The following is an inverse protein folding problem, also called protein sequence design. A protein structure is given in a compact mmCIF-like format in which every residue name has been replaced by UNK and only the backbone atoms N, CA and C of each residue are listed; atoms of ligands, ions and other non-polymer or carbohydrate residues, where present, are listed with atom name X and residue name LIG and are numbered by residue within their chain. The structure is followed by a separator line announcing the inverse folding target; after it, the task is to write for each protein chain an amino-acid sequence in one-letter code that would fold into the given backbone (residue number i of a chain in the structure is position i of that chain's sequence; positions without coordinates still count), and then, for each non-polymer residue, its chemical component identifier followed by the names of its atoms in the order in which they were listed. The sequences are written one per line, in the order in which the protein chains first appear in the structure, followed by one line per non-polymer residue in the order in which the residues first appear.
data_IF_301889764453
#
_entry.id   IF_301889764453
#
_cell.length_a   1.000
_cell.length_b   1.000
_cell.length_c   1.000
_cell.angle_alpha   90.00
_cell.angle_beta   90.00
_cell.angle_gamma   90.00
#
_symmetry.space_group_name_H-M   'P 1'
#
loop_
_entity.id
_entity.type
_entity.pdbx_description
1 polymer ?
#
# COMPACT_ATOMS: atom_id res chain seq x y z
N UNK A 1 -97.53 -10.87 -10.99
CA UNK A 1 -97.78 -10.76 -9.40
C UNK A 1 -97.18 -9.75 -8.31
N UNK A 2 -97.61 -8.84 -7.89
CA UNK A 2 -98.72 -8.58 -6.52
C UNK A 2 -97.62 -9.36 -5.12
N UNK A 3 -97.39 -8.96 -4.10
CA UNK A 3 -97.48 -7.29 -3.56
C UNK A 3 -97.39 -7.92 -1.99
N UNK A 4 -97.19 -6.64 -1.43
CA UNK A 4 -96.94 -6.48 0.23
C UNK A 4 -95.56 -6.99 0.99
N UNK A 5 -95.01 -6.39 1.64
CA UNK A 5 -94.89 -5.34 2.57
C UNK A 5 -94.60 -4.36 2.84
N UNK A 6 -94.92 -2.62 3.12
CA UNK A 6 -94.71 -2.45 3.14
C UNK A 6 -94.46 -1.98 5.14
N UNK A 7 -93.40 -1.65 5.96
CA UNK A 7 -93.43 -0.53 6.81
C UNK A 7 -92.24 0.69 7.38
N UNK A 8 -92.11 1.81 7.71
CA UNK A 8 -91.43 2.82 7.61
C UNK A 8 -91.01 2.67 9.42
N UNK A 9 -89.56 3.32 9.78
CA UNK A 9 -89.43 4.80 9.16
C UNK A 9 -87.92 4.34 9.90
N UNK A 10 -86.91 5.68 9.92
CA UNK A 10 -86.82 6.97 10.04
C UNK A 10 -85.26 7.42 9.63
N UNK A 11 -85.20 8.38 8.11
CA UNK A 11 -84.76 9.86 8.09
C UNK A 11 -83.44 10.30 8.91
N UNK A 12 -82.70 10.75 8.20
CA UNK A 12 -81.78 12.33 8.26
C UNK A 12 -80.41 12.10 7.93
N UNK A 13 -79.70 13.25 7.25
CA UNK A 13 -80.47 14.42 6.23
C UNK A 13 -79.53 14.78 4.92
N UNK A 14 -79.55 14.76 4.39
CA UNK A 14 -79.70 16.31 3.57
C UNK A 14 -78.14 16.92 3.27
N UNK A 15 -77.85 16.90 2.11
CA UNK A 15 -78.73 17.86 0.87
C UNK A 15 -77.70 19.35 0.38
N UNK A 16 -77.21 19.70 -0.41
CA UNK A 16 -76.73 20.88 -0.97
C UNK A 16 -76.12 21.12 -2.66
N UNK A 17 -76.56 21.64 -3.80
CA UNK A 17 -76.83 21.62 -4.91
C UNK A 17 -75.88 23.72 -4.88
N UNK A 18 -75.34 24.39 -5.42
CA UNK A 18 -75.84 25.43 -6.48
C UNK A 18 -74.83 26.31 -6.75
N UNK A 19 -73.79 26.43 -7.82
CA UNK A 19 -73.87 27.66 -8.87
C UNK A 19 -72.73 28.61 -8.02
N UNK A 20 -72.19 29.21 -9.22
CA UNK A 20 -71.23 30.76 -8.90
C UNK A 20 -69.95 30.67 -10.16
N UNK A 21 -70.12 30.86 -11.06
CA UNK A 21 -69.57 31.95 -12.04
C UNK A 21 -67.86 32.09 -12.01
N UNK A 22 -67.27 32.25 -12.99
CA UNK A 22 -66.00 32.40 -13.46
C UNK A 22 -65.48 34.31 -12.98
N UNK A 23 -63.84 34.18 -13.64
CA UNK A 23 -63.31 35.08 -13.96
C UNK A 23 -61.98 35.32 -13.37
N UNK A 24 -60.44 34.98 -14.33
CA UNK A 24 -58.75 35.19 -14.01
C UNK A 24 -58.40 35.70 -12.96
N UNK A 25 -57.03 34.64 -12.09
CA UNK A 25 -55.97 35.38 -12.46
C UNK A 25 -55.41 34.00 -12.17
N UNK A 26 -53.75 34.67 -12.78
CA UNK A 26 -52.99 33.31 -12.66
C UNK A 26 -52.41 33.21 -11.80
N UNK A 27 -51.57 32.11 -11.54
CA UNK A 27 -50.33 32.19 -10.27
C UNK A 27 -51.06 31.28 -9.02
N UNK A 28 -50.54 30.54 -9.06
CA UNK A 28 -49.64 29.38 -7.84
C UNK A 28 -50.29 28.52 -8.08
N UNK A 29 -49.57 27.40 -7.41
CA UNK A 29 -49.26 25.84 -6.60
C UNK A 29 -50.48 25.28 -7.12
N UNK A 30 -50.59 24.03 -7.76
CA UNK A 30 -51.01 23.08 -8.15
C UNK A 30 -49.95 21.88 -7.24
N UNK A 31 -50.40 21.57 -5.73
CA UNK A 31 -49.94 20.94 -4.95
C UNK A 31 -50.79 19.54 -4.58
N UNK A 32 -50.51 18.72 -5.49
CA UNK A 32 -51.85 17.62 -5.76
C UNK A 32 -51.06 16.31 -5.03
N UNK A 33 -51.22 16.00 -3.73
CA UNK A 33 -50.41 15.43 -3.06
C UNK A 33 -50.53 13.76 -3.44
N UNK A 34 -49.87 13.14 -4.07
CA UNK A 34 -49.80 11.91 -4.20
C UNK A 34 -48.76 11.41 -3.38
N UNK A 35 -48.61 10.25 -2.63
CA UNK A 35 -47.70 9.59 -1.69
C UNK A 35 -46.27 8.98 -2.79
N UNK A 36 -45.71 9.84 -2.66
CA UNK A 36 -43.82 9.17 -2.83
C UNK A 36 -43.49 8.43 -2.09
N UNK A 37 -43.25 7.08 -2.11
CA UNK A 37 -42.32 6.06 -1.71
C UNK A 37 -41.34 6.61 -1.44
N UNK A 38 -40.43 6.68 -0.39
CA UNK A 38 -39.05 7.20 -0.20
C UNK A 38 -38.17 6.20 -0.41
N UNK A 39 -37.19 6.04 -1.06
CA UNK A 39 -36.32 5.15 -0.80
C UNK A 39 -35.34 6.29 -0.64
N UNK A 40 -35.17 5.55 0.86
CA UNK A 40 -33.98 6.46 1.45
C UNK A 40 -32.65 6.63 0.50
N UNK A 41 -32.27 7.90 -0.41
CA UNK A 41 -31.36 8.23 -1.01
C UNK A 41 -30.21 8.71 0.09
N UNK A 42 -29.59 7.23 1.09
CA UNK A 42 -28.80 7.39 2.22
C UNK A 42 -27.13 7.42 1.32
N UNK A 43 -26.62 8.67 1.22
CA UNK A 43 -25.41 8.77 0.85
C UNK A 43 -24.58 8.46 -0.51
N UNK A 44 -25.01 9.90 -1.55
CA UNK A 44 -23.63 9.98 -2.49
C UNK A 44 -22.28 9.59 -1.86
N UNK A 45 -22.39 8.28 -1.40
CA UNK A 45 -20.30 8.42 -1.54
C UNK A 45 -20.37 8.65 -2.98
N UNK A 46 -19.09 9.75 -3.13
CA UNK A 46 -19.01 10.03 -4.90
C UNK A 46 -18.03 8.74 -4.85
N UNK A 47 -18.68 8.18 -6.17
CA UNK A 47 -17.59 7.10 -6.74
C UNK A 47 -16.94 7.90 -7.50
N UNK A 48 -15.69 7.74 -6.59
CA UNK A 48 -14.65 8.22 -7.23
C UNK A 48 -13.94 7.22 -8.29
N UNK A 49 -14.33 7.54 -9.34
CA UNK A 49 -14.72 5.93 -10.54
C UNK A 49 -12.41 6.31 -11.03
N UNK A 50 -12.49 4.79 -10.68
CA UNK A 50 -10.90 4.44 -10.94
C UNK A 50 -10.55 4.70 -12.30
N UNK A 51 -9.75 6.07 -11.85
CA UNK A 51 -9.43 6.47 -12.79
C UNK A 51 -7.98 5.87 -13.29
N UNK A 52 -8.14 5.25 -14.49
CA UNK A 52 -7.63 4.52 -15.50
C UNK A 52 -6.84 4.87 -16.77
N UNK A 53 -5.39 5.69 -15.88
CA UNK A 53 -4.20 6.56 -16.78
C UNK A 53 -3.34 5.32 -16.38
N UNK A 54 -2.87 5.06 -17.51
CA UNK A 54 -1.69 4.19 -17.50
C UNK A 54 -1.60 2.43 -17.12
N UNK A 55 -2.23 2.51 -16.33
CA UNK A 55 -2.83 0.71 -15.91
C UNK A 55 -2.57 1.01 -14.56
N UNK A 56 -2.60 2.17 -13.58
CA UNK A 56 -2.75 2.11 -12.11
C UNK A 56 -3.47 2.34 -11.53
N UNK A 57 -4.36 1.44 -11.03
CA UNK A 57 -5.92 1.30 -10.47
C UNK A 57 -5.75 2.27 -8.66
N UNK A 58 -5.91 3.08 -8.70
CA UNK A 58 -6.08 3.72 -7.37
C UNK A 58 -7.55 3.12 -6.68
N UNK A 59 -7.47 1.93 -5.77
CA UNK A 59 -8.83 1.36 -5.00
C UNK A 59 -8.35 1.63 -3.61
N UNK A 60 -8.59 2.17 -2.60
CA UNK A 60 -8.08 2.07 -1.25
C UNK A 60 -8.74 0.86 -0.57
N UNK A 61 -9.74 0.52 -0.60
CA UNK A 61 -10.08 -0.92 -0.57
C UNK A 61 -9.53 -2.19 -1.19
N UNK A 62 -8.61 -1.73 -2.55
CA UNK A 62 -8.25 -2.98 -3.01
C UNK A 62 -7.62 -3.97 -2.21
N UNK A 63 -8.28 -5.56 -2.24
CA UNK A 63 -7.42 -6.53 -2.17
C UNK A 63 -6.84 -6.73 -2.86
N UNK A 64 -5.70 -8.05 -2.44
CA UNK A 64 -4.66 -8.77 -3.12
C UNK A 64 -5.68 -9.65 -4.44
N UNK A 65 -4.85 -9.31 -5.27
CA UNK A 65 -4.64 -10.80 -5.61
C UNK A 65 -4.62 -12.11 -5.37
N UNK A 66 -5.15 -12.81 -5.24
CA UNK A 66 -4.93 -14.29 -4.55
C UNK A 66 -4.09 -15.41 -5.64
N UNK A 67 -2.35 -15.20 -5.70
CA UNK A 67 -1.92 -16.34 -6.50
C UNK A 67 -2.88 -17.96 -6.56
N UNK A 68 -2.44 -18.76 -7.52
CA UNK A 68 -3.05 -19.70 -7.03
C UNK A 68 -2.01 -20.62 -6.44
N UNK A 69 -2.43 -21.83 -6.17
CA UNK A 69 -0.78 -22.36 -5.23
C UNK A 69 -0.01 -23.56 -6.17
N UNK A 70 1.04 -22.89 -6.33
CA UNK A 70 1.96 -24.05 -6.84
C UNK A 70 2.05 -25.32 -6.13
N UNK A 71 2.14 -26.47 -7.56
CA UNK A 71 2.39 -27.90 -6.80
C UNK A 71 3.55 -27.99 -6.16
N UNK A 72 4.20 -27.20 -5.79
CA UNK A 72 5.55 -27.61 -4.84
C UNK A 72 5.04 -26.75 -2.95
N UNK A 73 4.04 -25.70 -3.47
CA UNK A 73 3.30 -25.18 -2.34
C UNK A 73 2.64 -26.50 -1.52
N UNK A 74 0.97 -27.16 -2.18
CA UNK A 74 0.23 -28.23 -2.13
C UNK A 74 1.45 -29.73 -1.47
N UNK A 75 2.81 -29.59 -2.60
CA UNK A 75 3.06 -30.61 -1.88
C UNK A 75 4.35 -30.78 -0.63
N UNK A 76 4.45 -29.55 -0.53
CA UNK A 76 5.17 -29.08 0.94
C UNK A 76 4.86 -28.56 1.77
N UNK A 77 3.71 -27.59 2.07
CA UNK A 77 3.52 -26.74 3.29
C UNK A 77 2.11 -27.21 3.51
N UNK A 78 1.92 -27.88 5.03
CA UNK A 78 1.33 -28.60 6.06
C UNK A 78 -0.30 -28.59 5.55
N UNK A 79 -1.28 -29.46 5.39
CA UNK A 79 -2.36 -28.59 4.90
C UNK A 79 -3.44 -27.73 5.82
N UNK A 80 -3.22 -27.96 7.38
CA UNK A 80 -3.16 -26.95 8.36
C UNK A 80 -2.48 -25.48 8.10
N UNK A 81 -1.66 -26.07 7.57
CA UNK A 81 -0.82 -24.06 7.32
C UNK A 81 -1.67 -23.52 5.75
N UNK A 82 -1.89 -24.52 5.16
CA UNK A 82 -1.81 -23.80 3.27
C UNK A 82 -3.55 -23.27 3.62
N UNK A 83 -4.00 -24.15 4.51
CA UNK A 83 -5.66 -23.62 4.34
C UNK A 83 -5.56 -22.41 5.01
N UNK A 84 -5.05 -21.79 6.03
CA UNK A 84 -4.94 -20.80 6.99
C UNK A 84 -3.92 -19.53 6.49
N UNK A 85 -3.31 -20.09 5.54
CA UNK A 85 -2.51 -19.28 5.22
C UNK A 85 -3.63 -18.48 3.74
N UNK A 86 -4.31 -19.39 3.06
CA UNK A 86 -5.63 -19.09 2.22
C UNK A 86 -6.49 -17.95 3.07
N UNK A 87 -7.44 -18.81 3.72
CA UNK A 87 -8.33 -18.26 4.06
C UNK A 87 -7.85 -16.51 5.02
N UNK A 88 -6.64 -16.59 5.63
CA UNK A 88 -6.19 -15.16 5.88
C UNK A 88 -6.10 -14.46 5.08
N UNK A 89 -5.24 -14.87 4.07
CA UNK A 89 -4.83 -13.88 3.23
C UNK A 89 -5.99 -13.25 2.62
N UNK A 90 -7.06 -14.02 1.99
CA UNK A 90 -8.43 -13.51 1.50
C UNK A 90 -9.23 -12.68 2.47
N UNK A 91 -9.24 -13.40 3.54
CA UNK A 91 -9.89 -12.28 4.60
C UNK A 91 -9.08 -11.08 4.72
N UNK A 92 -8.13 -10.81 4.80
CA UNK A 92 -7.56 -9.98 5.17
C UNK A 92 -6.79 -9.16 3.70
N UNK A 93 -6.65 -9.17 2.28
CA UNK A 93 -7.00 -8.88 0.91
C UNK A 93 -5.78 -8.87 1.08
N UNK A 94 -4.96 -10.04 1.21
CA UNK A 94 -3.14 -9.82 0.85
C UNK A 94 -2.70 -11.20 0.44
N UNK A 95 -1.80 -11.16 -0.24
CA UNK A 95 -1.19 -11.92 -0.98
C UNK A 95 -0.93 -13.68 0.18
N UNK A 96 -1.86 -14.91 0.26
CA UNK A 96 -1.34 -15.69 1.16
C UNK A 96 0.20 -16.44 0.81
N UNK A 97 0.65 -16.71 -0.25
CA UNK A 97 2.04 -16.83 -0.74
C UNK A 97 3.21 -15.76 0.42
N UNK A 98 2.61 -14.45 0.98
CA UNK A 98 3.78 -13.92 1.31
C UNK A 98 3.93 -14.82 3.20
N UNK A 99 2.84 -14.42 3.44
CA UNK A 99 2.15 -15.24 4.87
C UNK A 99 3.18 -16.98 4.61
N UNK A 100 3.01 -17.50 3.92
CA UNK A 100 3.85 -18.65 3.37
C UNK A 100 5.09 -18.78 3.74
N UNK A 101 5.61 -17.32 2.78
CA UNK A 101 7.33 -16.88 2.75
C UNK A 101 7.91 -17.17 4.40
N UNK A 102 6.77 -16.10 4.75
CA UNK A 102 7.55 -15.89 6.25
C UNK A 102 7.24 -17.24 7.31
N UNK A 103 6.20 -17.66 7.11
CA UNK A 103 6.44 -19.08 7.97
C UNK A 103 7.54 -20.32 7.38
N UNK A 104 7.50 -20.41 6.22
CA UNK A 104 8.71 -21.10 5.56
C UNK A 104 10.11 -20.82 6.36
N UNK A 105 10.08 -19.47 6.76
CA UNK A 105 12.00 -18.92 6.88
C UNK A 105 11.83 -18.68 7.95
N UNK A 106 10.41 -18.62 8.92
CA UNK A 106 10.95 -18.66 10.27
C UNK A 106 10.79 -19.94 11.33
N UNK A 107 10.47 -21.24 10.49
CA UNK A 107 10.16 -22.44 11.15
C UNK A 107 9.92 -23.64 10.15
N UNK A 108 9.94 -23.35 9.23
CA UNK A 108 9.33 -23.96 7.96
C UNK A 108 8.01 -25.40 7.97
N UNK A 109 7.42 -24.05 8.52
CA UNK A 109 6.00 -24.07 9.01
C UNK A 109 5.97 -25.01 10.13
N UNK A 110 6.54 -25.03 11.47
CA UNK A 110 6.39 -25.37 12.40
C UNK A 110 7.16 -26.69 12.43
N UNK A 111 8.04 -26.96 11.27
CA UNK A 111 8.75 -28.53 11.30
C UNK A 111 10.12 -28.44 11.55
N UNK A 112 10.77 -27.39 11.97
CA UNK A 112 11.86 -27.53 12.12
C UNK A 112 12.25 -27.60 13.56
N UNK A 113 12.92 -28.07 14.21
CA UNK A 113 13.83 -28.56 15.36
C UNK A 113 14.44 -27.67 15.59
N UNK A 114 13.96 -26.61 16.88
CA UNK A 114 14.34 -25.43 17.12
C UNK A 114 13.73 -25.13 18.71
N UNK A 115 14.09 -24.38 19.41
CA UNK A 115 13.80 -23.98 20.65
C UNK A 115 12.63 -23.09 20.41
N UNK A 116 11.60 -22.62 20.80
CA UNK A 116 10.50 -21.61 20.50
C UNK A 116 9.61 -22.07 19.60
N UNK A 117 10.05 -22.99 18.82
CA UNK A 117 9.04 -23.52 17.36
C UNK A 117 7.66 -23.96 17.32
N UNK A 118 7.74 -25.31 18.91
CA UNK A 118 6.28 -25.79 19.19
C UNK A 118 6.30 -25.68 20.90
N UNK A 119 7.27 -24.96 21.50
CA UNK A 119 7.37 -24.96 23.28
C UNK A 119 8.70 -24.10 23.61
N UNK A 120 8.32 -23.30 24.50
CA UNK A 120 9.49 -22.43 25.20
C UNK A 120 9.80 -21.02 23.95
N UNK A 121 11.06 -20.33 24.19
CA UNK A 121 11.21 -19.23 22.98
C UNK A 121 12.57 -19.99 22.61
N UNK A 122 13.00 -19.18 21.99
CA UNK A 122 14.68 -19.22 21.12
C UNK A 122 15.48 -18.02 21.53
N UNK A 123 17.11 -18.11 21.84
CA UNK A 123 17.22 -17.04 22.51
C UNK A 123 17.09 -15.55 22.88
N UNK A 124 16.60 -15.22 21.80
CA UNK A 124 15.51 -13.58 21.70
C UNK A 124 14.13 -13.54 22.26
N UNK A 125 13.60 -14.62 22.89
CA UNK A 125 12.37 -14.68 23.48
C UNK A 125 11.10 -14.91 22.29
N UNK A 126 11.23 -15.67 21.11
CA UNK A 126 10.39 -15.52 20.02
C UNK A 126 9.98 -16.74 20.27
N UNK A 127 8.59 -17.42 19.65
CA UNK A 127 7.98 -18.55 20.33
C UNK A 127 6.59 -18.59 18.65
N UNK A 128 6.22 -20.02 18.78
CA UNK A 128 5.46 -19.86 17.63
C UNK A 128 5.84 -20.73 16.43
N UNK A 129 5.85 -21.08 15.42
CA UNK A 129 5.65 -21.30 13.63
C UNK A 129 6.31 -19.78 13.25
N UNK A 130 5.60 -18.75 13.78
CA UNK A 130 5.86 -17.69 13.35
C UNK A 130 6.43 -16.64 14.00
N UNK A 131 7.26 -17.32 14.78
CA UNK A 131 8.41 -16.43 15.69
C UNK A 131 7.97 -15.37 16.20
N UNK A 132 7.15 -15.43 16.83
CA UNK A 132 6.56 -13.85 17.96
C UNK A 132 7.34 -14.04 18.88
N UNK A 133 7.92 -12.57 19.05
CA UNK A 133 8.14 -11.88 21.08
C UNK A 133 7.21 -12.41 21.64
N UNK A 134 7.32 -13.54 22.31
CA UNK A 134 6.30 -13.93 23.53
C UNK A 134 6.76 -14.21 24.99
N UNK A 135 7.33 -12.77 25.56
CA UNK A 135 8.28 -12.53 26.35
C UNK A 135 8.57 -11.05 26.97
N UNK A 136 8.59 -10.79 27.95
CA UNK A 136 8.91 -9.66 28.37
C UNK A 136 10.55 -8.85 27.96
N UNK A 137 10.68 -8.13 27.53
CA UNK A 137 11.85 -7.66 27.04
C UNK A 137 12.44 -8.84 25.79
N UNK A 138 11.87 -9.36 24.92
CA UNK A 138 11.95 -9.88 24.12
C UNK A 138 12.83 -9.02 23.31
N UNK A 139 13.67 -9.61 22.05
CA UNK A 139 14.49 -8.98 21.16
C UNK A 139 13.81 -9.18 19.49
N UNK A 140 12.67 -9.90 19.50
CA UNK A 140 11.92 -9.74 18.31
C UNK A 140 11.09 -8.49 18.05
N UNK A 141 11.52 -8.57 16.57
CA UNK A 141 10.78 -7.13 15.94
C UNK A 141 9.73 -6.66 15.72
N UNK A 142 8.48 -7.97 16.11
CA UNK A 142 7.29 -8.51 16.24
C UNK A 142 6.89 -9.04 18.04
N UNK A 143 5.41 -8.83 18.37
CA UNK A 143 5.27 -9.19 19.58
C UNK A 143 3.63 -9.08 19.84
N UNK A 144 4.09 -10.71 20.54
CA UNK A 144 2.58 -11.28 20.60
C UNK A 144 1.67 -10.34 21.58
N UNK A 145 1.96 -9.86 22.87
CA UNK A 145 1.35 -9.15 23.81
C UNK A 145 1.22 -9.69 25.07
N UNK A 146 1.63 -10.80 25.31
CA UNK A 146 1.82 -11.77 26.60
C UNK A 146 2.28 -13.03 26.76
N UNK A 147 1.79 -13.52 27.49
CA UNK A 147 1.92 -14.98 27.62
C UNK A 147 2.35 -15.92 26.47
N UNK A 148 3.26 -16.82 26.18
CA UNK A 148 2.62 -17.93 25.10
C UNK A 148 1.22 -18.38 24.24
N UNK A 149 0.62 -18.44 26.07
CA UNK A 149 -1.05 -18.77 25.83
C UNK A 149 -1.13 -18.75 26.85
N UNK A 150 -2.96 -18.07 26.54
CA UNK A 150 -3.25 -17.29 27.42
C UNK A 150 -4.89 -17.36 27.20
N UNK A 151 -6.17 -16.81 28.05
CA UNK A 151 -7.63 -16.60 27.64
C UNK A 151 -7.31 -15.25 26.95
N UNK A 152 -7.98 -15.34 25.96
CA UNK A 152 -8.43 -14.19 24.98
C UNK A 152 -8.77 -12.32 25.78
N UNK A 153 -9.73 -12.70 27.02
CA UNK A 153 -9.88 -12.48 28.02
C UNK A 153 -8.78 -11.63 28.80
N UNK A 154 -7.69 -12.12 28.57
CA UNK A 154 -6.95 -11.78 29.74
C UNK A 154 -5.28 -11.17 28.51
N UNK A 155 -5.37 -11.53 27.43
CA UNK A 155 -4.30 -10.73 26.55
C UNK A 155 -4.38 -8.65 26.65
N UNK A 156 -3.46 -8.89 27.01
CA UNK A 156 -3.42 -7.04 26.71
C UNK A 156 -3.81 -6.98 25.23
N UNK A 157 -3.46 -5.01 25.41
CA UNK A 157 -3.92 -4.28 24.50
C UNK A 157 -3.07 -4.68 23.27
N UNK A 158 -1.64 -4.44 23.68
CA UNK A 158 -0.41 -3.92 22.95
C UNK A 158 0.06 -5.27 22.77
N UNK A 159 0.37 -5.51 21.30
CA UNK A 159 0.84 -7.35 20.39
C UNK A 159 -0.56 -7.11 19.81
N UNK A 160 -0.06 -8.44 18.98
CA UNK A 160 -0.75 -9.16 17.82
C UNK A 160 -1.50 -10.24 18.46
N UNK A 161 -1.23 -10.88 19.01
CA UNK A 161 -2.03 -12.17 19.32
C UNK A 161 -3.29 -12.03 19.48
N UNK A 162 -4.07 -13.24 18.66
CA UNK A 162 -5.21 -13.34 18.21
C UNK A 162 -5.71 -14.75 18.47
N UNK A 163 -7.11 -14.82 18.60
CA UNK A 163 -7.86 -15.85 18.84
C UNK A 163 -8.44 -16.23 17.69
N UNK A 164 -7.95 -17.13 16.45
CA UNK A 164 -7.78 -16.88 14.96
C UNK A 164 -9.16 -17.90 15.01
N UNK A 165 -9.72 -19.33 15.69
CA UNK A 165 -9.97 -20.15 15.41
C UNK A 165 -11.56 -19.93 16.96
N UNK A 166 -11.63 -19.11 17.18
CA UNK A 166 -13.16 -18.89 18.36
C UNK A 166 -13.14 -19.61 19.64
N UNK A 167 -11.99 -20.24 20.18
CA UNK A 167 -11.81 -21.15 21.40
C UNK A 167 -11.60 -20.64 22.79
N UNK A 168 -11.24 -19.33 22.63
CA UNK A 168 -11.03 -18.35 23.98
C UNK A 168 -9.47 -18.43 24.30
N UNK A 169 -9.16 -19.59 23.61
CA UNK A 169 -7.43 -18.78 23.48
C UNK A 169 -6.28 -18.30 22.88
N UNK A 170 -5.76 -17.51 23.00
CA UNK A 170 -4.51 -16.85 22.05
C UNK A 170 -3.87 -17.64 22.37
N UNK A 171 -3.04 -18.51 21.48
CA UNK A 171 -1.51 -19.26 21.67
C UNK A 171 -0.78 -19.46 20.49
N UNK A 172 0.31 -18.81 20.97
CA UNK A 172 1.39 -18.73 19.70
C UNK A 172 2.19 -19.67 18.88
N UNK A 173 1.47 -20.94 19.42
CA UNK A 173 1.99 -22.27 18.56
C UNK A 173 1.12 -22.86 18.36
N UNK A 174 -0.15 -22.09 18.20
CA UNK A 174 -1.32 -22.64 16.60
C UNK A 174 -1.41 -22.26 15.54
N UNK A 175 -0.94 -22.34 14.82
CA UNK A 175 -1.27 -21.93 13.43
C UNK A 175 -2.62 -20.78 13.37
N UNK A 176 -3.53 -21.24 13.78
CA UNK A 176 -4.80 -20.89 13.48
C UNK A 176 -4.88 -19.28 14.18
N UNK A 177 -3.98 -19.11 15.68
CA UNK A 177 -3.70 -17.77 15.76
C UNK A 177 -2.73 -17.40 15.42
N UNK A 178 -1.20 -17.80 15.53
CA UNK A 178 0.00 -17.25 14.57
C UNK A 178 0.40 -16.99 13.50
N UNK A 179 -0.94 -17.20 12.44
CA UNK A 179 -0.92 -17.00 11.11
C UNK A 179 -1.73 -15.66 10.92
N UNK A 180 -2.70 -15.49 11.67
CA UNK A 180 -3.32 -14.16 11.70
C UNK A 180 -2.75 -13.40 12.61
N UNK A 181 -2.11 -13.52 13.20
CA UNK A 181 -1.38 -12.17 14.25
C UNK A 181 -0.51 -11.48 13.28
N UNK A 182 0.37 -12.83 12.62
CA UNK A 182 1.25 -12.62 11.69
C UNK A 182 0.96 -11.26 10.46
N UNK A 183 -0.50 -12.14 10.21
CA UNK A 183 -0.80 -10.69 8.97
C UNK A 183 -1.40 -9.85 9.92
N UNK A 184 -2.11 -9.65 10.62
CA UNK A 184 -2.23 -8.39 11.20
C UNK A 184 -1.07 -7.45 11.13
N UNK A 185 -0.11 -8.19 12.01
CA UNK A 185 1.45 -7.31 12.11
C UNK A 185 1.93 -7.00 10.78
N UNK A 186 1.83 -7.37 9.78
CA UNK A 186 2.01 -6.87 8.57
C UNK A 186 1.70 -6.10 7.95
N UNK A 187 0.44 -5.97 7.61
CA UNK A 187 -0.74 -4.84 7.52
C UNK A 187 -0.09 -3.49 8.23
N UNK A 188 -0.42 -3.94 9.82
CA UNK A 188 0.13 -2.61 11.01
C UNK A 188 1.43 -2.21 10.70
N UNK A 189 2.20 -3.02 9.47
CA UNK A 189 3.27 -2.17 9.22
C UNK A 189 3.50 -2.13 7.80
N UNK A 190 2.48 -2.01 7.00
CA UNK A 190 2.14 -1.27 5.75
C UNK A 190 2.37 -2.39 4.54
N UNK A 191 2.26 -3.66 4.92
CA UNK A 191 2.17 -4.66 3.66
C UNK A 191 1.53 -4.52 2.98
N UNK A 192 0.54 -3.90 2.17
CA UNK A 192 -0.63 -3.32 1.34
C UNK A 192 -0.04 -2.03 0.61
N UNK A 193 1.18 -1.74 0.91
CA UNK A 193 2.18 -0.61 0.39
C UNK A 193 3.56 -0.70 0.46
N UNK A 194 4.10 -1.23 1.20
CA UNK A 194 5.05 -1.91 0.92
C UNK A 194 5.84 -2.94 1.68
N UNK A 195 5.32 -4.32 0.81
CA UNK A 195 5.25 -5.43 1.23
C UNK A 195 6.77 -5.89 1.69
N UNK A 196 8.10 -5.35 0.80
CA UNK A 196 9.32 -5.54 1.46
C UNK A 196 10.08 -4.72 3.12
N UNK A 197 9.20 -3.67 3.32
CA UNK A 197 9.19 -2.50 4.01
C UNK A 197 8.47 -3.49 5.39
N UNK A 198 7.18 -4.07 5.02
CA UNK A 198 6.70 -4.62 6.12
C UNK A 198 7.18 -5.95 6.62
N UNK A 199 7.91 -6.69 5.84
CA UNK A 199 8.81 -7.99 5.90
C UNK A 199 9.77 -7.83 6.64
N UNK A 200 10.60 -6.18 6.35
CA UNK A 200 11.92 -6.13 7.25
C UNK A 200 11.45 -5.13 8.57
N UNK A 201 10.05 -4.96 8.69
CA UNK A 201 9.53 -4.63 10.24
C UNK A 201 9.61 -6.23 11.04
N UNK A 202 9.11 -6.96 10.26
CA UNK A 202 9.73 -8.32 10.64
C UNK A 202 10.08 -8.71 11.57
N UNK A 203 11.38 -8.57 10.63
CA UNK A 203 12.90 -9.40 11.22
C UNK A 203 14.33 -8.38 10.91
N UNK A 204 13.85 -7.46 10.78
CA UNK A 204 15.47 -6.12 10.08
C UNK A 204 16.19 -6.97 9.72
N UNK A 205 16.33 -7.83 8.63
CA UNK A 205 17.05 -8.37 7.34
C UNK A 205 16.82 -8.27 6.31
N UNK A 206 17.59 -7.48 5.43
CA UNK A 206 17.40 -7.46 3.94
C UNK A 206 17.25 -9.30 3.30
N UNK A 207 18.39 -10.17 4.01
CA UNK A 207 18.35 -11.34 3.09
C UNK A 207 16.95 -12.05 3.96
N UNK A 208 16.37 -11.61 4.97
CA UNK A 208 15.13 -12.76 5.26
C UNK A 208 14.04 -12.10 4.55
N UNK A 209 14.24 -10.77 4.22
CA UNK A 209 13.02 -10.04 3.42
C UNK A 209 13.17 -10.95 1.67
N UNK A 210 14.69 -11.21 1.41
CA UNK A 210 15.14 -11.57 -0.10
C UNK A 210 14.62 -13.02 -0.17
N UNK A 211 14.82 -13.89 1.44
CA UNK A 211 14.05 -15.54 1.09
C UNK A 211 12.77 -15.63 1.71
N UNK A 212 12.42 -14.63 2.16
CA UNK A 212 10.52 -14.64 2.50
C UNK A 212 10.03 -14.29 1.10
N UNK A 213 10.15 -13.47 0.00
CA UNK A 213 10.02 -12.90 -1.27
C UNK A 213 10.04 -14.31 -2.00
N UNK A 214 11.17 -14.85 -1.78
CA UNK A 214 12.10 -15.73 -2.80
C UNK A 214 10.88 -17.18 -2.68
N UNK A 215 10.36 -17.63 -0.91
CA UNK A 215 9.54 -18.86 -0.81
C UNK A 215 8.21 -18.14 -1.39
N UNK A 216 7.72 -16.72 -1.70
CA UNK A 216 6.34 -16.62 -1.81
C UNK A 216 6.09 -17.31 -3.43
N UNK A 217 7.46 -16.61 -3.95
CA UNK A 217 7.53 -16.71 -5.66
C UNK A 217 7.01 -18.16 -5.81
N UNK A 218 8.04 -19.58 -5.66
CA UNK A 218 7.85 -20.76 -5.42
C UNK A 218 6.44 -21.30 -4.96
N UNK A 219 6.14 -20.41 -3.81
CA UNK A 219 4.74 -20.76 -3.97
C UNK A 219 3.46 -20.64 -4.38
N UNK A 220 3.63 -19.44 -5.36
CA UNK A 220 2.51 -18.95 -6.44
C UNK A 220 2.73 -20.13 -7.80
N UNK A 221 1.88 -20.41 -8.83
CA UNK A 221 1.90 -21.11 -9.89
C UNK A 221 1.76 -19.91 -10.83
N UNK A 222 2.40 -20.02 -11.82
CA UNK A 222 2.41 -18.96 -13.25
C UNK A 222 3.18 -17.91 -13.00
N UNK A 223 2.97 -16.43 -13.51
CA UNK A 223 3.85 -15.43 -13.59
C UNK A 223 3.19 -14.44 -12.27
N UNK A 224 2.84 -14.81 -11.21
CA UNK A 224 2.43 -14.31 -10.06
C UNK A 224 3.77 -12.99 -9.99
N UNK A 225 3.70 -11.97 -10.01
CA UNK A 225 4.27 -10.84 -9.37
C UNK A 225 4.15 -10.63 -8.31
N UNK A 226 5.02 -11.14 -7.21
CA UNK A 226 4.95 -10.88 -5.49
C UNK A 226 5.81 -9.36 -5.48
N UNK A 227 6.24 -8.61 -6.17
CA UNK A 227 7.44 -7.53 -6.11
C UNK A 227 6.06 -6.16 -6.32
N UNK A 228 5.04 -6.23 -6.92
CA UNK A 228 3.96 -5.77 -6.85
C UNK A 228 2.85 -5.81 -5.83
N UNK A 229 3.51 -4.99 -5.14
CA UNK A 229 2.76 -4.53 -3.40
C UNK A 229 1.06 -4.29 -4.55
N UNK A 230 -0.07 -4.92 -3.01
CA UNK A 230 -1.28 -4.81 -3.14
C UNK A 230 -1.82 -3.59 -4.28
N UNK A 231 -1.19 -2.24 -3.16
CA UNK A 231 -1.32 -1.18 -4.20
C UNK A 231 0.10 -0.51 -4.24
N UNK A 232 0.85 -1.10 -6.11
CA UNK A 232 1.63 -0.40 -6.48
C UNK A 232 1.42 0.99 -7.53
N UNK A 233 0.04 1.92 -6.42
CA UNK A 233 0.62 3.36 -6.76
C UNK A 233 0.98 4.17 -5.47
N UNK A 234 2.02 4.72 -5.71
CA UNK A 234 2.71 5.02 -4.68
C UNK A 234 1.71 6.22 -4.04
N UNK A 235 1.12 5.89 -3.09
CA UNK A 235 -0.13 6.56 -2.40
C UNK A 235 -1.31 6.86 -3.13
N UNK A 236 -2.26 6.22 -3.10
CA UNK A 236 -3.57 6.44 -2.90
C UNK A 236 -3.96 8.12 -2.48
N UNK A 237 -2.82 8.79 -1.66
CA UNK A 237 -3.20 10.14 -1.05
C UNK A 237 -3.12 10.97 -2.37
N UNK A 238 -3.92 12.13 -2.38
CA UNK A 238 -3.99 13.46 -2.68
C UNK A 238 -3.50 14.59 -2.34
N UNK A 239 -2.99 15.30 -3.15
CA UNK A 239 -2.55 16.91 -2.63
C UNK A 239 -3.78 17.93 -2.45
N UNK A 240 -3.01 18.73 -1.70
CA UNK A 240 -4.49 19.57 -1.49
C UNK A 240 -5.18 20.24 -2.44
N UNK A 241 -4.96 20.00 -3.72
CA UNK A 241 -5.61 20.48 -5.34
C UNK A 241 -6.52 18.77 -5.57
N UNK A 242 -5.95 17.68 -5.20
CA UNK A 242 -7.27 16.57 -5.39
C UNK A 242 -6.20 16.12 -6.30
N UNK A 243 -5.09 16.25 -6.68
CA UNK A 243 -4.04 15.48 -7.72
C UNK A 243 -3.21 14.37 -7.07
N UNK A 244 -3.01 13.02 -7.31
CA UNK A 244 -2.70 11.95 -7.29
C UNK A 244 -0.76 12.38 -6.97
N UNK A 245 -0.51 11.79 -5.67
CA UNK A 245 0.88 11.62 -5.48
C UNK A 245 1.94 10.56 -6.20
N UNK A 246 2.78 11.38 -7.07
CA UNK A 246 3.55 10.29 -7.48
C UNK A 246 2.99 10.41 -9.04
N UNK A 247 1.92 11.39 -9.35
CA UNK A 247 1.51 11.34 -10.88
C UNK A 247 2.15 12.82 -11.12
N UNK A 248 3.01 12.38 -12.55
CA UNK A 248 3.57 12.94 -13.44
C UNK A 248 3.28 13.76 -14.63
N UNK A 249 3.42 14.94 -14.67
CA UNK A 249 3.11 15.98 -15.71
C UNK A 249 3.02 15.64 -17.09
N UNK A 250 3.37 14.25 -17.13
CA UNK A 250 3.67 13.57 -18.88
C UNK A 250 4.33 12.41 -19.10
N UNK A 251 4.07 11.17 -19.98
CA UNK A 251 4.35 9.99 -19.74
C UNK A 251 6.09 9.31 -20.02
N UNK A 252 6.83 10.65 -19.57
CA UNK A 252 8.01 10.33 -19.52
C UNK A 252 8.44 10.09 -18.55
N UNK A 253 7.73 11.68 -17.75
CA UNK A 253 8.11 11.99 -16.36
C UNK A 253 7.89 11.07 -15.27
N UNK A 254 6.51 10.84 -15.50
CA UNK A 254 5.79 9.32 -15.08
C UNK A 254 6.61 7.80 -15.10
N UNK A 255 7.17 7.27 -16.42
CA UNK A 255 7.89 6.17 -16.62
C UNK A 255 9.18 6.21 -15.64
N UNK A 256 9.40 7.51 -15.44
CA UNK A 256 11.24 7.47 -14.59
C UNK A 256 10.44 7.73 -13.09
N UNK A 257 9.54 7.78 -12.55
CA UNK A 257 8.88 8.01 -11.46
C UNK A 257 8.98 6.64 -10.80
N UNK A 258 7.78 5.90 -11.70
CA UNK A 258 7.60 4.41 -11.61
C UNK A 258 8.99 4.09 -11.54
N UNK A 259 9.58 3.67 -12.58
CA UNK A 259 10.81 3.15 -12.37
C UNK A 259 11.60 3.24 -10.79
N UNK A 260 11.73 4.17 -10.32
CA UNK A 260 12.41 4.91 -9.45
C UNK A 260 11.60 4.10 -8.02
N UNK A 261 10.09 4.24 -7.90
CA UNK A 261 9.47 3.70 -7.11
C UNK A 261 9.40 2.19 -7.24
N UNK A 262 9.56 1.06 -8.29
CA UNK A 262 9.98 0.12 -8.31
C UNK A 262 11.46 -0.58 -7.28
N UNK A 263 12.17 0.38 -7.43
CA UNK A 263 13.30 0.06 -6.52
C UNK A 263 13.12 0.17 -4.91
N UNK A 264 12.10 0.73 -4.52
CA UNK A 264 11.86 0.76 -2.70
C UNK A 264 11.85 -0.56 -2.40
N UNK A 265 12.14 -0.96 -1.00
CA UNK A 265 13.05 -1.71 0.09
C UNK A 265 14.00 -2.38 -0.77
N UNK A 266 14.60 -1.88 -1.73
CA UNK A 266 16.01 -2.54 -2.10
C UNK A 266 17.08 -1.57 -1.44
N UNK A 267 18.45 -2.08 -0.45
CA UNK A 267 19.00 -1.54 -0.13
C UNK A 267 20.30 -0.71 -0.61
N UNK A 268 20.57 0.57 0.13
CA UNK A 268 21.25 1.53 0.12
C UNK A 268 23.11 0.62 -0.52
N UNK A 269 23.49 0.91 -1.33
CA UNK A 269 24.83 0.10 -1.69
C UNK A 269 25.55 1.30 -2.43
N UNK A 270 26.54 1.62 -1.38
CA UNK A 270 28.03 3.18 -1.95
C UNK A 270 28.15 2.33 -3.02
N UNK A 271 28.20 3.27 -4.16
CA UNK A 271 28.87 2.68 -5.57
C UNK A 271 27.68 2.42 -6.53
N UNK A 272 26.51 2.10 -5.86
CA UNK A 272 25.16 0.92 -6.73
C UNK A 272 25.08 1.35 -7.96
N UNK A 273 24.31 0.44 -8.89
CA UNK A 273 23.90 0.86 -9.78
C UNK A 273 22.64 -0.04 -9.93
N UNK A 274 22.15 -1.15 -9.43
CA UNK A 274 21.50 -2.06 -9.67
C UNK A 274 22.26 -3.63 -9.75
N UNK A 275 21.06 -4.24 -10.06
CA UNK A 275 19.65 -4.47 -9.93
C UNK A 275 19.10 -5.25 -8.42
N UNK A 276 20.50 -5.52 -7.25
CA UNK A 276 19.92 -5.48 -6.19
C UNK A 276 20.25 -4.69 -5.44
N UNK A 277 20.61 -3.42 -5.08
CA UNK A 277 20.54 -1.91 -4.67
C UNK A 277 21.10 -1.15 -5.03
N UNK A 278 21.39 0.32 -4.54
CA UNK A 278 21.32 1.13 -5.47
C UNK A 278 22.04 2.61 -4.61
N UNK A 279 22.86 3.60 -4.51
CA UNK A 279 23.39 4.63 -4.35
C UNK A 279 22.34 5.61 -4.50
N UNK A 280 22.29 6.79 -3.97
CA UNK A 280 21.13 7.90 -4.23
C UNK A 280 21.66 8.42 -5.50
N UNK A 281 23.11 8.96 -6.49
CA UNK A 281 22.99 9.41 -7.85
C UNK A 281 22.80 8.11 -8.90
N UNK A 282 23.03 6.79 -8.30
CA UNK A 282 23.11 5.31 -9.15
C UNK A 282 21.27 5.54 -9.07
N UNK A 283 20.76 5.62 -8.34
CA UNK A 283 19.14 5.19 -8.56
C UNK A 283 18.27 6.21 -9.40
N UNK A 284 18.94 7.76 -9.40
CA UNK A 284 18.56 8.18 -10.43
C UNK A 284 18.90 8.65 -11.84
N UNK A 285 20.19 7.92 -11.80
CA UNK A 285 20.70 7.90 -12.99
C UNK A 285 19.86 6.48 -13.89
N UNK A 286 19.96 5.76 -13.20
CA UNK A 286 19.08 4.49 -13.91
C UNK A 286 17.77 5.13 -13.71
N UNK A 287 16.73 5.73 -13.30
CA UNK A 287 15.46 5.99 -13.24
C UNK A 287 15.35 6.97 -14.85
N UNK A 288 16.49 7.62 -14.79
CA UNK A 288 16.23 8.19 -16.10
C UNK A 288 17.05 6.95 -17.35
N UNK A 289 17.94 5.94 -16.98
CA UNK A 289 18.42 5.11 -18.17
C UNK A 289 17.11 4.39 -18.53
N UNK A 290 15.81 4.07 -17.72
CA UNK A 290 14.69 3.16 -18.21
C UNK A 290 13.88 4.05 -19.26
N UNK A 291 14.01 5.14 -19.57
CA UNK A 291 13.05 5.81 -20.10
C UNK A 291 14.34 6.03 -21.48
N UNK A 292 15.38 5.51 -21.82
CA UNK A 292 16.74 5.39 -22.61
C UNK A 292 17.62 7.14 -22.40
N UNK A 293 17.26 7.78 -20.96
CA UNK A 293 17.82 8.93 -21.02
C UNK A 293 18.91 8.73 -20.03
N UNK A 294 20.31 9.08 -20.46
CA UNK A 294 21.23 9.42 -20.07
C UNK A 294 21.67 10.19 -18.74
N UNK A 295 22.04 10.55 -17.71
CA UNK A 295 22.77 11.67 -16.66
C UNK A 295 23.52 11.51 -16.03
N UNK A 296 24.59 12.23 -15.74
CA UNK A 296 25.60 12.32 -14.98
C UNK A 296 25.82 10.80 -13.55
N UNK A 297 27.01 10.01 -13.12
CA UNK A 297 26.81 9.27 -12.57
C UNK A 297 26.91 9.60 -10.85
N UNK A 298 27.17 11.05 -10.49
CA UNK A 298 27.68 11.51 -9.38
C UNK A 298 26.62 12.58 -9.16
N UNK A 299 26.07 12.87 -7.80
CA UNK A 299 24.97 13.71 -7.26
C UNK A 299 25.51 14.95 -7.74
N UNK A 300 27.01 15.17 -7.53
CA UNK A 300 27.76 16.42 -8.24
C UNK A 300 27.71 17.33 -9.46
N UNK A 301 27.87 16.06 -10.30
CA UNK A 301 27.93 16.37 -11.53
C UNK A 301 25.72 16.21 -12.38
N UNK A 302 25.42 15.60 -11.75
CA UNK A 302 23.81 15.78 -11.84
C UNK A 302 23.09 17.30 -11.38
N UNK A 303 23.71 17.48 -10.36
CA UNK A 303 23.35 18.71 -10.11
C UNK A 303 23.57 20.03 -11.25
N UNK A 304 25.02 19.81 -11.64
CA UNK A 304 25.42 20.77 -12.73
C UNK A 304 25.27 20.55 -14.19
N UNK A 305 23.87 19.11 -14.28
CA UNK A 305 23.99 18.83 -15.88
C UNK A 305 22.12 18.90 -15.61
N UNK A 306 21.10 18.97 -14.67
CA UNK A 306 19.90 19.33 -14.50
C UNK A 306 19.80 20.91 -14.29
N UNK A 307 19.10 21.53 -15.68
CA UNK A 307 18.36 22.95 -15.91
C UNK A 307 18.19 22.54 -14.54
N UNK A 308 18.59 24.18 -13.58
CA UNK A 308 18.13 24.36 -12.07
C UNK A 308 16.52 25.10 -12.56
N UNK A 309 15.69 24.46 -11.33
CA UNK A 309 14.51 25.03 -11.08
C UNK A 309 13.64 25.82 -9.70
N UNK A 310 12.80 27.15 -9.62
CA UNK A 310 12.87 27.47 -8.42
C UNK A 310 12.23 26.53 -7.60
N UNK A 311 12.31 26.94 -6.63
CA UNK A 311 11.92 25.97 -5.25
C UNK A 311 9.79 26.44 -5.46
N UNK A 312 9.14 25.67 -5.32
CA UNK A 312 7.77 25.58 -5.57
C UNK A 312 7.75 25.30 -6.76
N UNK A 313 8.15 24.90 -7.69
CA UNK A 313 7.87 25.09 -9.43
C UNK A 313 8.61 23.12 -9.85
N UNK A 314 9.01 22.48 -8.32
CA UNK A 314 9.34 21.70 -8.63
C UNK A 314 7.99 20.39 -9.04
N UNK A 315 7.97 19.10 -9.50
CA UNK A 315 7.08 18.04 -10.19
C UNK A 315 7.49 16.83 -10.04
N UNK A 316 6.82 16.16 -9.91
CA UNK A 316 7.22 14.58 -10.16
C UNK A 316 8.15 14.25 -11.53
N UNK A 317 9.36 13.71 -11.19
CA UNK A 317 10.20 13.01 -12.25
C UNK A 317 11.49 14.18 -11.60
N UNK A 318 11.67 15.30 -11.38
CA UNK A 318 12.46 16.67 -10.84
C UNK A 318 13.54 15.83 -9.55
N UNK A 319 14.67 16.37 -9.89
CA UNK A 319 15.81 16.01 -9.01
C UNK A 319 15.58 16.96 -7.79
N UNK A 320 16.00 16.47 -6.48
CA UNK A 320 16.09 17.40 -5.33
C UNK A 320 17.98 17.36 -4.27
N UNK A 321 18.11 18.43 -4.55
CA UNK A 321 19.66 18.27 -4.06
C UNK A 321 19.98 18.56 -2.52
N UNK A 322 20.87 18.21 -1.98
CA UNK A 322 21.23 18.84 -0.28
C UNK A 322 22.51 18.46 -0.28
N UNK A 323 22.81 19.42 0.87
CA UNK A 323 24.41 19.74 1.10
C UNK A 323 24.93 18.87 2.17
N UNK A 324 24.92 17.98 1.95
CA UNK A 324 25.49 16.85 2.62
C UNK A 324 26.98 16.30 2.20
N UNK A 325 28.41 17.02 3.46
CA UNK A 325 29.89 17.17 3.09
C UNK A 325 30.00 15.71 3.58
N UNK A 326 31.01 15.22 2.71
CA UNK A 326 32.36 13.89 3.50
C UNK A 326 33.10 13.87 2.73
N UNK A 327 34.10 13.92 3.49
CA UNK A 327 35.31 13.68 3.82
C UNK A 327 35.62 13.38 2.54
N UNK A 328 36.74 14.01 1.18
CA UNK A 328 37.63 13.35 0.14
C UNK A 328 36.60 13.61 -1.12
N UNK A 329 35.31 14.14 -0.77
CA UNK A 329 33.91 14.25 -1.72
C UNK A 329 34.76 15.55 -2.89
N UNK A 330 33.82 15.40 -3.94
CA UNK A 330 34.56 16.89 -4.67
C UNK A 330 33.26 18.16 -4.16
N UNK A 331 33.78 19.08 -4.46
CA UNK A 331 32.20 20.21 -3.78
C UNK A 331 31.14 19.97 -4.53
N UNK A 332 30.26 20.34 -4.09
CA UNK A 332 29.17 20.32 -4.72
C UNK A 332 27.82 19.51 -3.87
N UNK A 333 26.72 18.93 -4.03
CA UNK A 333 25.43 18.07 -3.14
C UNK A 333 26.17 17.08 -2.76
N UNK A 334 26.13 16.83 -1.89
CA UNK A 334 26.53 15.22 -1.86
C UNK A 334 25.74 14.22 -1.78
N UNK A 335 24.13 14.74 -1.83
CA UNK A 335 23.18 13.20 -1.80
C UNK A 335 22.04 14.27 -2.82
N UNK A 336 20.88 13.02 -3.52
CA UNK A 336 20.26 13.42 -4.42
C UNK A 336 18.36 12.34 -4.12
N UNK A 337 17.72 13.09 -4.34
CA UNK A 337 16.12 12.09 -4.33
C UNK A 337 15.68 12.63 -5.47
N UNK A 338 14.60 12.01 -5.70
CA UNK A 338 13.80 12.07 -6.66
C UNK A 338 12.12 12.75 -6.23
N UNK A 339 11.89 13.88 -6.62
CA UNK A 339 10.51 15.15 -6.16
C UNK A 339 9.68 13.51 -6.54
N UNK A 340 8.44 13.14 -6.02
CA UNK A 340 7.30 12.52 -6.60
C UNK A 340 6.15 13.31 -6.05
N UNK A 341 6.05 14.66 -5.53
CA UNK A 341 4.98 15.63 -5.10
C UNK A 341 4.93 15.62 -3.64
N UNK A 342 3.88 16.61 -3.35
CA UNK A 342 3.64 17.20 -2.18
C UNK A 342 4.53 16.86 -0.53
N UNK A 343 5.93 17.69 -0.47
CA UNK A 343 6.86 17.58 -0.36
C UNK A 343 7.37 16.16 -0.33
N UNK A 344 7.20 15.15 -1.04
CA UNK A 344 8.00 13.79 -1.10
C UNK A 344 8.68 13.42 -2.00
N UNK A 345 9.90 12.60 -1.56
CA UNK A 345 10.87 12.34 -3.04
C UNK A 345 11.19 10.61 -3.00
N UNK A 346 11.32 9.70 -3.51
CA UNK A 346 12.41 8.45 -3.36
C UNK A 346 13.01 8.79 -2.80
N UNK A 347 14.61 8.35 -2.32
CA UNK A 347 15.69 8.50 -2.29
C UNK A 347 16.53 6.98 -1.66
N UNK A 348 17.78 7.00 -2.21
CA UNK A 348 18.47 5.80 -1.36
C UNK A 348 19.71 7.18 -0.73
N UNK A 349 19.28 6.64 0.72
CA UNK A 349 20.20 8.01 1.39
C UNK A 349 21.10 7.39 1.88
N UNK A 350 21.18 6.14 3.08
CA UNK A 350 22.91 5.74 3.13
C UNK A 350 22.82 3.86 3.49
N UNK A 351 23.73 3.82 3.98
CA UNK A 351 24.12 1.95 4.10
C UNK A 351 22.66 1.17 5.49
N UNK A 352 23.06 2.58 6.45
CA UNK A 352 22.49 1.76 7.57
C UNK A 352 21.42 2.96 8.10
N UNK A 353 20.69 3.45 7.13
CA UNK A 353 19.48 4.42 7.33
C UNK A 353 18.32 4.15 6.66
N UNK A 354 18.39 2.59 6.02
CA UNK A 354 17.24 1.97 6.07
C UNK A 354 17.16 1.48 4.37
N UNK A 355 16.01 1.05 3.61
CA UNK A 355 16.24 1.12 1.80
C UNK A 355 15.92 2.36 1.66
N UNK A 356 15.88 2.11 -0.02
CA UNK A 356 15.28 2.96 -0.95
C UNK A 356 14.01 3.27 -0.61
N UNK A 357 13.74 4.57 0.11
CA UNK A 357 11.92 4.63 0.10
C UNK A 357 11.72 5.86 0.06
N UNK A 358 10.18 6.26 0.18
CA UNK A 358 9.53 7.33 0.03
C UNK A 358 9.70 8.63 1.46
N UNK A 359 10.13 9.33 1.15
CA UNK A 359 10.55 10.38 2.65
C UNK A 359 9.85 11.59 2.05
N UNK A 360 10.12 12.61 3.15
CA UNK A 360 9.57 14.25 3.06
C UNK A 360 10.79 14.69 2.84
N UNK A 361 11.15 15.35 1.92
CA UNK A 361 12.32 16.17 1.11
C UNK A 361 12.75 17.52 2.61
N UNK A 362 11.40 17.66 2.83
CA UNK A 362 11.65 19.26 3.57
C UNK A 362 11.46 19.38 5.12
N UNK A 363 12.14 17.67 5.60
CA UNK A 363 11.50 17.73 7.02
C UNK A 363 12.77 18.50 7.77
N UNK A 364 12.57 19.45 8.50
CA UNK A 364 13.83 20.21 9.52
C UNK A 364 14.56 19.34 10.37
N UNK A 365 14.75 17.77 10.13
CA UNK A 365 15.74 17.31 10.65
C UNK A 365 16.64 16.83 9.40
N UNK A 366 16.49 16.88 8.50
CA UNK A 366 17.34 16.91 7.30
C UNK A 366 18.57 17.73 7.07
N UNK A 367 19.87 17.44 6.05
CA UNK A 367 20.48 18.62 5.54
C UNK A 367 19.87 19.30 4.53
N UNK A 368 20.00 20.51 4.85
CA UNK A 368 19.73 21.46 3.88
C UNK A 368 19.84 21.47 2.72
N UNK A 369 18.22 21.75 1.65
CA UNK A 369 18.29 21.35 0.14
C UNK A 369 19.39 22.43 -0.35
N UNK A 370 19.85 22.20 -1.28
CA UNK A 370 21.10 23.18 -2.25
C UNK A 370 19.99 23.53 -3.09
N UNK A 371 19.00 22.59 -3.69
CA UNK A 371 17.80 23.52 -4.83
C UNK A 371 17.60 22.09 -5.30
N UNK A 372 16.59 22.46 -6.31
CA UNK A 372 16.36 21.55 -7.51
C UNK A 372 16.17 21.52 -9.04
N UNK A 373 16.56 20.24 -9.74
CA UNK A 373 16.85 20.30 -11.44
C UNK A 373 15.47 19.89 -11.80
N UNK A 374 15.57 20.20 -13.69
CA UNK A 374 14.51 18.85 -14.22
C UNK A 374 15.30 18.67 -15.46
N UNK A 375 15.93 17.25 -15.50
CA UNK A 375 17.16 16.47 -16.53
C UNK A 375 16.15 16.35 -17.56
N UNK A 376 14.69 16.14 -17.65
CA UNK A 376 14.28 16.41 -18.66
C UNK A 376 14.09 17.24 -19.75
N UNK A 377 14.28 18.78 -19.14
CA UNK A 377 14.29 20.12 -19.73
C UNK A 377 15.82 19.61 -20.41
N UNK A 378 17.01 18.79 -20.29
CA UNK A 378 18.47 19.32 -20.75
C UNK A 378 18.51 18.94 -21.76
N UNK A 379 19.31 20.04 -23.05
CA UNK A 379 19.09 19.63 -24.57
C UNK A 379 19.78 18.26 -24.80
N UNK A 380 20.70 17.35 -24.29
CA UNK A 380 21.22 16.36 -24.27
C UNK A 380 20.19 15.70 -24.16
N UNK A 381 19.23 15.13 -23.22
CA UNK A 381 18.38 14.49 -22.65
C UNK A 381 16.87 14.56 -24.10
N UNK A 382 16.87 15.81 -24.16
CA UNK A 382 15.82 15.75 -25.45
C UNK A 382 16.08 15.28 -26.82
N UNK A 383 18.00 15.43 -27.01
CA UNK A 383 18.10 15.00 -28.23
C UNK A 383 18.61 13.07 -28.17
N UNK A 384 18.27 12.88 -27.00
CA UNK A 384 18.72 11.39 -26.91
C UNK A 384 17.33 10.71 -27.00
N UNK A 385 16.48 11.01 -26.80
CA UNK A 385 14.65 10.87 -26.35
C UNK A 385 14.47 10.98 -28.34
N UNK A 386 14.49 11.78 -29.16
CA UNK A 386 14.25 12.13 -30.15
C UNK A 386 14.86 11.33 -30.98
N UNK A 387 15.98 10.73 -30.71
CA UNK A 387 16.93 9.79 -31.47
C UNK A 387 15.97 8.58 -31.56
N UNK A 388 15.68 8.03 -30.42
CA UNK A 388 14.91 6.85 -30.12
C UNK A 388 13.25 6.60 -30.73
N UNK A 389 12.47 7.93 -30.88
CA UNK A 389 11.70 7.93 -31.96
C UNK A 389 11.77 7.53 -33.17
N UNK A 390 12.30 8.30 -33.83
CA UNK A 390 13.13 7.82 -34.80
C UNK A 390 13.46 6.60 -35.48
N UNK A 391 14.12 5.64 -34.64
CA UNK A 391 13.96 4.40 -34.63
C UNK A 391 13.06 3.11 -34.52
N UNK A 392 11.61 3.60 -33.70
CA UNK A 392 10.70 2.65 -34.04
C UNK A 392 9.98 2.59 -35.54
#
# INVERSE_FOLDING_TARGET
MISLFTRTSSDRGAAGLWFGAAVTIAISLMIMAAMFVIPVISNTTQQIGSLVTNGLTCDPDANAEQPDASGYAMDSIPQNYLDVYMEVGEDRGIPWNILAGVGQVESHHGRWEGPGITEGHNDWGAAGPMQFGALDGSAAGNSWGGEPIQPVEERPENGYGVDGNGDGIVNVYDPADAIPAAADYLIAHGLKEDVRQAIYGYNHAWWYVDDVMGWAEEYSDGNYDTSGSVQTAVMCQFDEAGTLIGQAPDELSQAVVDWALDQRGKPYIWGGIGPVGYDCSGLMQKAYESIGASIPRISQNQWKFGPEIPSGEEQPGDLVFFDVSRAGEPSGPGHVGMVIGDGLMVEAWCTDCGPIAVREYDDPSRSDIVGFTRPLEHPDVKAQLEAQDKRG
#
